data_IF_265975503182
#
_entry.id   IF_265975503182
#
_cell.length_a   1.000
_cell.length_b   1.000
_cell.length_c   1.000
_cell.angle_alpha   90.00
_cell.angle_beta   90.00
_cell.angle_gamma   90.00
#
_symmetry.space_group_name_H-M   'P 1'
#
loop_
_entity.id
_entity.type
_entity.pdbx_description
1 polymer ?
#
# COMPACT_ATOMS: atom_id res chain seq x y z
N UNK A 1 0.67 32.36 58.84
CA UNK A 1 -0.59 32.53 57.64
C UNK A 1 0.50 32.36 55.59
N UNK A 2 0.81 30.74 55.91
CA UNK A 2 2.07 30.79 54.69
C UNK A 2 2.33 29.38 54.07
N UNK A 3 0.82 28.57 54.75
CA UNK A 3 0.83 26.81 54.11
C UNK A 3 -0.53 27.09 52.84
N UNK A 4 -1.45 27.97 53.12
CA UNK A 4 -2.50 27.85 52.47
C UNK A 4 -2.48 28.05 51.05
N UNK A 5 -1.51 28.90 50.46
CA UNK A 5 -1.56 29.33 49.24
C UNK A 5 -0.99 28.28 48.47
N UNK A 6 0.01 27.75 49.33
CA UNK A 6 0.21 26.44 48.35
C UNK A 6 -0.36 25.41 48.47
N UNK A 7 -1.24 24.97 49.32
CA UNK A 7 -2.69 24.22 48.77
C UNK A 7 -3.30 24.45 47.68
N UNK A 8 -3.46 25.84 47.53
CA UNK A 8 -4.70 25.87 46.26
C UNK A 8 -3.63 25.56 45.16
N UNK A 9 -2.56 26.43 44.73
CA UNK A 9 -1.67 25.99 44.09
C UNK A 9 -1.30 24.58 43.58
N UNK A 10 -1.27 24.09 44.67
CA UNK A 10 -0.91 22.04 44.11
C UNK A 10 -2.17 21.70 43.52
N UNK A 11 -3.45 22.26 44.05
CA UNK A 11 -4.56 21.51 43.35
C UNK A 11 -4.90 22.43 42.38
N UNK A 12 -4.77 23.07 41.69
CA UNK A 12 -4.75 23.80 40.39
C UNK A 12 -3.72 23.30 39.35
N UNK A 13 -2.58 22.82 40.23
CA UNK A 13 -1.23 21.94 39.29
C UNK A 13 -1.81 20.27 39.07
N UNK A 14 -2.32 19.79 39.78
CA UNK A 14 -2.94 18.60 39.60
C UNK A 14 -4.02 18.22 38.48
N UNK A 15 -4.98 19.39 38.69
CA UNK A 15 -6.28 19.68 37.64
C UNK A 15 -5.71 19.77 36.15
N UNK A 16 -4.44 20.48 36.15
CA UNK A 16 -3.94 20.72 35.15
C UNK A 16 -3.27 19.57 34.29
N UNK A 17 -2.76 18.43 34.97
CA UNK A 17 -2.00 17.22 34.69
C UNK A 17 -2.92 16.14 34.30
N UNK A 18 -4.50 16.12 34.48
CA UNK A 18 -5.19 15.17 34.07
C UNK A 18 -5.49 15.19 32.86
N UNK A 19 -5.59 16.30 32.28
CA UNK A 19 -6.98 16.94 30.97
C UNK A 19 -5.65 16.55 29.75
N UNK A 20 -4.80 15.70 29.70
CA UNK A 20 -3.86 15.43 28.35
C UNK A 20 -3.62 13.90 28.27
N UNK A 21 -4.55 12.71 27.73
CA UNK A 21 -4.36 11.56 27.77
C UNK A 21 -5.90 11.81 26.21
N UNK A 22 -5.08 12.81 24.83
CA UNK A 22 -5.76 12.26 24.07
C UNK A 22 -5.31 11.39 23.48
N UNK A 23 -6.51 10.50 22.84
CA UNK A 23 -6.80 9.17 21.87
C UNK A 23 -5.55 9.54 21.40
N UNK A 24 -5.05 7.81 21.44
CA UNK A 24 -3.76 7.95 20.11
C UNK A 24 -4.55 6.95 19.10
N UNK A 25 -5.53 7.84 18.40
CA UNK A 25 -6.03 7.09 16.89
C UNK A 25 -4.55 6.50 16.29
N UNK A 26 -4.08 5.29 16.24
CA UNK A 26 -3.00 4.10 16.26
C UNK A 26 -3.48 4.89 14.20
N UNK A 27 -1.77 4.77 13.80
CA UNK A 27 -1.60 5.25 12.34
C UNK A 27 -3.02 4.40 11.52
N UNK A 28 -3.83 4.99 11.08
CA UNK A 28 -4.40 4.12 10.03
C UNK A 28 -4.07 4.33 8.58
N UNK A 29 -2.98 3.37 8.25
CA UNK A 29 -2.88 2.96 7.08
C UNK A 29 -3.61 1.77 6.75
N UNK A 30 -4.55 2.32 6.22
CA UNK A 30 -5.40 1.33 5.89
C UNK A 30 -5.22 1.88 4.39
N UNK A 31 -4.06 1.03 4.04
CA UNK A 31 -3.63 1.00 2.61
C UNK A 31 -4.64 1.10 1.42
N UNK A 32 -4.88 1.58 0.75
CA UNK A 32 -6.27 1.30 -0.79
C UNK A 32 -5.33 0.25 -1.16
N UNK A 33 -5.29 -0.66 -1.49
CA UNK A 33 -4.92 -1.84 -2.51
C UNK A 33 -5.49 -1.12 -3.64
N UNK A 34 -4.90 -0.85 -4.74
CA UNK A 34 -5.15 -1.19 -5.65
C UNK A 34 -5.85 -1.92 -6.64
N UNK A 35 -7.21 -1.61 -7.19
CA UNK A 35 -7.71 -3.10 -8.36
C UNK A 35 -6.39 -3.52 -8.99
N UNK A 36 -7.15 -4.86 -9.42
CA UNK A 36 -6.04 -5.64 -9.92
C UNK A 36 -5.84 -4.79 -11.23
N UNK A 37 -6.45 -4.48 -12.21
CA UNK A 37 -7.00 -4.13 -13.44
C UNK A 37 -6.16 -2.51 -13.44
N UNK A 38 -5.74 -2.09 -12.55
CA UNK A 38 -4.97 -0.33 -12.23
C UNK A 38 -3.79 -1.30 -11.74
N UNK A 39 -3.12 -2.12 -11.02
CA UNK A 39 -1.97 -2.45 -10.44
C UNK A 39 -1.25 -3.15 -11.57
N UNK A 40 -1.73 -3.92 -12.28
CA UNK A 40 -1.16 -4.88 -13.25
C UNK A 40 -1.70 -4.53 -14.50
N UNK A 41 -1.01 -3.52 -15.36
CA UNK A 41 -1.34 -3.37 -17.07
C UNK A 41 -0.88 -3.76 -17.84
N UNK A 42 -1.49 -4.56 -18.66
CA UNK A 42 -0.71 -5.69 -19.70
C UNK A 42 -0.26 -4.74 -20.65
N UNK A 43 0.87 -4.86 -21.84
CA UNK A 43 0.69 -4.35 -23.09
C UNK A 43 1.48 -4.76 -23.65
N UNK A 44 1.11 -5.32 -25.54
CA UNK A 44 1.34 -5.86 -26.36
C UNK A 44 2.01 -5.55 -27.60
N UNK A 45 3.15 -5.85 -27.95
CA UNK A 45 3.85 -5.11 -29.08
C UNK A 45 4.66 -6.09 -29.99
N UNK A 46 4.09 -5.45 -31.51
CA UNK A 46 4.80 -6.58 -32.08
C UNK A 46 6.13 -5.94 -32.71
N UNK A 47 7.39 -6.73 -32.24
CA UNK A 47 8.58 -6.53 -32.75
C UNK A 47 9.27 -6.89 -34.08
N UNK A 48 8.95 -8.22 -34.56
CA UNK A 48 9.40 -9.11 -35.64
C UNK A 48 7.63 -9.94 -36.45
N UNK A 49 8.07 -10.42 -37.31
CA UNK A 49 7.33 -11.00 -37.61
C UNK A 49 7.19 -12.38 -36.95
N UNK A 50 5.88 -12.52 -36.50
CA UNK A 50 5.89 -13.84 -35.74
C UNK A 50 6.37 -13.45 -34.19
N UNK A 51 6.60 -13.30 -33.87
CA UNK A 51 7.43 -12.51 -32.75
C UNK A 51 6.55 -11.24 -31.57
N UNK A 52 5.97 -11.72 -30.83
CA UNK A 52 5.33 -10.06 -30.23
C UNK A 52 6.17 -10.19 -28.60
N UNK A 53 6.10 -8.92 -28.10
CA UNK A 53 6.50 -9.13 -26.57
C UNK A 53 5.34 -8.45 -26.27
N UNK A 54 5.29 -8.89 -24.91
CA UNK A 54 4.31 -8.78 -23.70
C UNK A 54 5.09 -8.51 -22.50
N UNK A 55 4.40 -7.44 -21.92
CA UNK A 55 5.07 -6.43 -21.33
C UNK A 55 3.89 -6.10 -20.16
N UNK A 56 4.04 -5.90 -18.61
CA UNK A 56 3.33 -5.06 -17.93
C UNK A 56 4.03 -4.30 -16.76
N UNK A 57 3.10 -2.96 -16.83
CA UNK A 57 3.31 -1.96 -16.18
C UNK A 57 2.80 -2.11 -14.72
N UNK A 58 3.64 -2.51 -13.55
CA UNK A 58 3.22 -2.51 -12.38
C UNK A 58 2.89 -1.97 -11.55
N UNK A 59 2.38 -1.15 -10.69
CA UNK A 59 2.24 -0.44 -9.28
C UNK A 59 3.15 -0.64 -8.60
N UNK A 60 3.61 0.63 -7.42
CA UNK A 60 4.87 0.29 -7.13
C UNK A 60 4.52 -0.80 -5.74
N UNK A 61 4.86 -1.34 -4.83
CA UNK A 61 4.56 -2.07 -4.06
C UNK A 61 4.01 -3.56 -4.57
N UNK A 62 3.96 -3.51 -6.03
CA UNK A 62 3.07 -5.32 -5.93
C UNK A 62 3.99 -6.08 -7.09
N UNK A 63 4.32 -7.12 -7.02
CA UNK A 63 4.63 -8.05 -8.09
C UNK A 63 4.08 -8.93 -8.87
N UNK A 64 4.27 -9.74 -9.90
CA UNK A 64 3.44 -10.81 -10.13
C UNK A 64 4.73 -11.91 -10.32
N UNK A 65 4.09 -13.46 -10.20
CA UNK A 65 5.29 -14.42 -9.81
C UNK A 65 5.36 -14.94 -11.67
N UNK A 66 6.79 -14.95 -12.01
CA UNK A 66 7.10 -15.19 -13.38
C UNK A 66 6.63 -17.16 -14.05
N UNK A 67 6.76 -17.82 -12.81
CA UNK A 67 5.77 -19.13 -13.11
C UNK A 67 4.52 -19.45 -13.19
N UNK A 68 3.57 -17.88 -13.03
CA UNK A 68 2.35 -18.03 -13.33
C UNK A 68 1.76 -17.67 -14.55
N UNK A 69 2.49 -17.74 -15.69
CA UNK A 69 2.37 -17.41 -16.63
C UNK A 69 1.77 -18.39 -18.09
N UNK A 70 0.40 -18.17 -18.69
CA UNK A 70 0.19 -18.95 -19.41
C UNK A 70 -0.41 -18.30 -20.80
N UNK A 71 0.32 -19.02 -21.87
CA UNK A 71 -0.01 -18.52 -23.36
C UNK A 71 -0.16 -19.78 -24.33
N UNK A 72 -1.66 -19.36 -24.85
CA UNK A 72 -1.88 -19.93 -25.51
C UNK A 72 -2.58 -19.38 -27.38
N UNK A 73 -2.65 -20.38 -28.14
CA UNK A 73 -2.67 -19.81 -29.37
C UNK A 73 -3.67 -20.59 -30.10
N UNK A 74 -5.03 -19.92 -30.70
CA UNK A 74 -6.39 -20.68 -31.12
C UNK A 74 -5.80 -21.63 -32.18
N UNK A 75 -4.72 -21.90 -32.73
CA UNK A 75 -4.14 -22.57 -34.14
C UNK A 75 -3.11 -23.43 -33.37
N UNK A 76 -2.63 -24.75 -34.22
CA UNK A 76 -1.78 -25.77 -34.23
C UNK A 76 -0.22 -25.35 -34.57
N UNK A 77 -0.36 -23.82 -33.57
CA UNK A 77 1.39 -23.07 -33.68
C UNK A 77 1.79 -23.50 -32.50
N UNK A 78 3.21 -23.94 -32.42
CA UNK A 78 4.46 -23.85 -31.65
C UNK A 78 4.61 -22.89 -30.74
N UNK A 79 4.49 -22.33 -29.53
CA UNK A 79 4.36 -21.45 -29.05
C UNK A 79 5.85 -21.52 -28.30
N UNK A 80 7.09 -20.63 -28.91
CA UNK A 80 8.66 -20.36 -28.33
C UNK A 80 8.45 -19.76 -27.28
N UNK A 81 8.78 -19.48 -26.26
CA UNK A 81 9.22 -18.43 -25.10
C UNK A 81 10.60 -18.21 -25.03
N UNK A 82 10.83 -17.09 -25.90
CA UNK A 82 12.13 -16.71 -25.39
C UNK A 82 13.05 -16.16 -23.97
#
# INVERSE_FOLDING_TARGET
MKYWTNSLIKLFLISSFLLSTSYAKGPETATQFLPPDEAFVPSVEQIEDKQIRVSWKIADGYYLYVGMFEFSVDNDTTIEKL
#
